data_IF_117560075363
#
_entry.id   IF_117560075363
#
_cell.length_a   1.000
_cell.length_b   1.000
_cell.length_c   1.000
_cell.angle_alpha   90.00
_cell.angle_beta   90.00
_cell.angle_gamma   90.00
#
_symmetry.space_group_name_H-M   'P 1'
#
loop_
_entity.id
_entity.type
_entity.pdbx_description
1 polymer ?
#
# COMPACT_ATOMS: atom_id res chain seq x y z
N UNK A 1 -39.14 -49.01 -52.66
CA UNK A 1 -37.86 -49.67 -53.32
C UNK A 1 -37.34 -48.38 -53.95
N UNK A 2 -35.93 -47.79 -54.18
CA UNK A 2 -35.44 -46.94 -54.75
C UNK A 2 -35.03 -45.60 -53.93
N UNK A 3 -33.37 -46.06 -53.45
CA UNK A 3 -32.68 -44.80 -53.18
C UNK A 3 -32.23 -43.85 -54.13
N UNK A 4 -31.97 -42.73 -53.39
CA UNK A 4 -30.31 -42.69 -53.52
C UNK A 4 -30.11 -41.03 -52.53
N UNK A 5 -28.67 -40.64 -52.83
CA UNK A 5 -28.49 -39.76 -51.68
C UNK A 5 -28.06 -38.68 -52.48
N UNK A 6 -27.44 -37.38 -51.24
CA UNK A 6 -26.74 -36.63 -51.04
C UNK A 6 -26.42 -35.02 -51.87
N UNK A 7 -26.54 -33.57 -51.04
CA UNK A 7 -25.26 -32.58 -50.46
C UNK A 7 -25.10 -31.97 -51.57
N UNK A 8 -24.96 -30.81 -51.03
CA UNK A 8 -24.09 -29.74 -50.79
C UNK A 8 -24.83 -28.52 -51.54
N UNK A 9 -24.75 -26.78 -51.19
CA UNK A 9 -23.57 -26.00 -51.21
C UNK A 9 -24.44 -24.64 -50.94
N UNK A 10 -23.30 -23.87 -49.98
CA UNK A 10 -23.19 -22.39 -49.99
C UNK A 10 -22.13 -21.51 -48.84
N UNK A 11 -21.54 -21.34 -48.76
CA UNK A 11 -20.41 -20.12 -49.55
C UNK A 11 -21.15 -18.62 -49.16
N UNK A 12 -20.16 -18.07 -48.96
CA UNK A 12 -20.39 -16.25 -47.68
C UNK A 12 -20.76 -15.51 -48.82
N UNK A 13 -20.98 -14.65 -48.31
CA UNK A 13 -20.69 -12.38 -48.02
C UNK A 13 -21.19 -11.76 -47.47
N UNK A 14 -20.29 -11.15 -46.90
CA UNK A 14 -20.64 -9.72 -45.80
C UNK A 14 -22.04 -9.14 -46.24
N UNK A 15 -22.48 -8.12 -44.81
CA UNK A 15 -22.55 -7.00 -44.13
C UNK A 15 -22.89 -6.24 -44.93
N UNK A 16 -23.39 -5.07 -43.94
CA UNK A 16 -24.16 -4.54 -43.07
C UNK A 16 -25.48 -4.15 -42.88
N UNK A 17 -26.14 -4.29 -41.61
CA UNK A 17 -26.84 -3.12 -40.74
C UNK A 17 -27.86 -3.94 -39.61
N UNK A 18 -27.43 -2.53 -38.97
CA UNK A 18 -28.67 -2.68 -37.55
C UNK A 18 -29.16 -3.70 -36.60
N UNK A 19 -28.67 -4.31 -35.79
CA UNK A 19 -29.60 -4.36 -34.81
C UNK A 19 -28.91 -4.34 -33.27
N UNK A 20 -29.39 -3.35 -32.94
CA UNK A 20 -28.98 -2.57 -31.17
C UNK A 20 -29.74 -3.55 -30.38
N UNK A 21 -29.10 -4.91 -30.02
CA UNK A 21 -29.61 -5.91 -28.49
C UNK A 21 -29.25 -4.87 -27.49
N UNK A 22 -30.59 -5.22 -26.51
CA UNK A 22 -30.65 -4.28 -25.37
C UNK A 22 -29.77 -5.05 -24.41
N UNK A 23 -28.43 -4.11 -24.24
CA UNK A 23 -27.56 -4.94 -22.69
C UNK A 23 -28.08 -4.54 -21.43
N UNK A 24 -29.42 -5.49 -21.00
CA UNK A 24 -29.42 -5.54 -19.55
C UNK A 24 -28.91 -5.93 -18.43
N UNK A 25 -28.29 -4.11 -18.23
CA UNK A 25 -27.13 -4.16 -16.84
C UNK A 25 -28.43 -4.80 -15.81
N UNK A 26 -27.65 -5.86 -15.62
CA UNK A 26 -27.51 -6.81 -13.87
C UNK A 26 -26.32 -5.67 -13.05
N UNK A 27 -27.00 -4.79 -12.28
CA UNK A 27 -25.87 -4.14 -11.31
C UNK A 27 -25.47 -5.34 -10.42
N UNK A 28 -24.27 -5.76 -10.96
CA UNK A 28 -23.16 -5.83 -9.77
C UNK A 28 -22.88 -4.86 -8.88
N UNK A 29 -23.35 -5.24 -7.49
CA UNK A 29 -22.69 -4.58 -6.23
C UNK A 29 -21.16 -4.59 -6.08
N UNK A 30 -20.41 -3.76 -6.64
CA UNK A 30 -18.71 -4.04 -5.97
C UNK A 30 -18.81 -4.53 -4.81
N UNK A 31 -17.86 -5.60 -4.43
CA UNK A 31 -17.66 -5.62 -3.16
C UNK A 31 -17.13 -5.03 -2.18
N UNK A 32 -17.46 -4.62 -1.00
CA UNK A 32 -16.95 -3.92 0.09
C UNK A 32 -14.96 -5.13 0.23
N UNK A 33 -14.44 -3.46 0.33
CA UNK A 33 -13.09 -4.39 0.14
C UNK A 33 -12.45 -5.06 1.67
N UNK A 34 -12.82 -6.06 2.02
CA UNK A 34 -12.02 -6.51 3.53
C UNK A 34 -10.94 -6.26 3.06
N UNK A 35 -10.14 -6.40 4.27
CA UNK A 35 -9.01 -6.51 4.38
C UNK A 35 -8.10 -8.09 3.92
N UNK A 36 -6.75 -8.06 3.01
CA UNK A 36 -6.85 -9.20 2.59
C UNK A 36 -5.80 -9.72 4.10
N UNK A 37 -6.18 -11.40 4.50
CA UNK A 37 -5.82 -11.57 5.54
C UNK A 37 -5.07 -12.54 5.02
N UNK A 38 -3.42 -12.70 5.23
CA UNK A 38 -2.30 -14.01 5.53
C UNK A 38 -3.08 -14.36 6.71
N UNK A 39 -3.39 -16.24 6.05
CA UNK A 39 -3.83 -17.23 6.93
C UNK A 39 -2.77 -18.13 7.47
N UNK A 40 -2.45 -17.86 8.79
CA UNK A 40 -1.19 -19.14 9.17
C UNK A 40 -2.44 -19.84 9.39
N UNK A 41 -2.68 -20.96 8.81
CA UNK A 41 -2.93 -22.38 8.47
C UNK A 41 -2.38 -22.90 9.16
N UNK A 42 -2.38 -24.07 10.44
CA UNK A 42 -1.75 -24.91 10.51
C UNK A 42 -0.08 -24.34 11.01
N UNK A 43 0.20 -23.27 11.73
CA UNK A 43 1.51 -23.81 12.55
C UNK A 43 1.00 -24.55 13.93
N UNK A 44 1.16 -25.82 13.55
CA UNK A 44 1.32 -26.70 14.68
C UNK A 44 1.99 -26.47 16.02
N UNK A 45 1.59 -26.36 16.98
CA UNK A 45 2.73 -25.66 18.34
C UNK A 45 3.64 -27.12 18.53
N UNK A 46 4.87 -26.87 17.52
CA UNK A 46 6.30 -27.54 17.76
C UNK A 46 7.65 -26.61 18.13
N UNK A 47 7.91 -26.63 19.30
CA UNK A 47 9.42 -26.57 19.67
C UNK A 47 10.30 -25.55 18.85
N UNK A 48 9.97 -24.22 19.10
CA UNK A 48 11.58 -23.46 19.12
C UNK A 48 11.99 -23.62 20.76
N UNK A 49 12.89 -24.39 20.51
CA UNK A 49 13.78 -23.99 21.53
C UNK A 49 14.38 -23.27 21.50
N UNK A 50 13.94 -21.69 22.68
CA UNK A 50 14.97 -20.94 23.21
C UNK A 50 16.32 -20.80 22.86
N UNK A 51 17.34 -20.29 22.01
CA UNK A 51 18.69 -19.84 22.02
C UNK A 51 19.05 -19.11 22.61
N UNK A 52 19.11 -18.94 23.90
CA UNK A 52 19.82 -18.15 24.93
C UNK A 52 20.95 -17.52 23.83
N UNK A 53 20.71 -16.00 23.53
CA UNK A 53 22.17 -15.28 23.34
C UNK A 53 22.81 -14.71 24.69
N UNK A 54 24.01 -14.50 24.22
CA UNK A 54 24.67 -13.94 25.77
C UNK A 54 24.75 -12.73 25.86
N UNK A 55 24.45 -11.70 26.93
CA UNK A 55 24.79 -10.22 26.75
C UNK A 55 26.10 -9.99 26.70
N UNK A 56 26.37 -9.15 25.58
CA UNK A 56 27.29 -8.24 25.65
C UNK A 56 26.80 -6.61 25.86
N UNK A 57 28.33 -5.98 26.06
CA UNK A 57 27.91 -4.88 27.33
C UNK A 57 27.80 -3.67 26.43
N UNK A 58 26.99 -2.76 27.15
CA UNK A 58 26.58 -1.44 25.85
C UNK A 58 27.99 -0.61 25.75
N UNK A 59 27.91 0.25 24.71
CA UNK A 59 29.23 1.16 24.59
C UNK A 59 28.32 2.65 23.56
N UNK A 60 28.57 3.46 24.21
CA UNK A 60 28.30 4.47 24.19
C UNK A 60 28.73 5.15 22.74
N UNK A 61 28.12 5.46 21.65
CA UNK A 61 29.38 6.17 20.44
C UNK A 61 28.21 7.24 20.35
N UNK A 62 29.17 8.37 20.44
CA UNK A 62 28.87 10.20 19.98
C UNK A 62 28.79 10.28 18.17
N UNK A 63 27.93 10.96 17.67
CA UNK A 63 27.89 10.98 16.46
C UNK A 63 28.40 12.44 16.03
N UNK A 64 29.08 13.01 15.81
CA UNK A 64 29.03 14.31 15.23
C UNK A 64 28.78 14.81 13.76
N UNK A 65 27.79 15.71 13.80
CA UNK A 65 26.71 16.02 12.40
C UNK A 65 27.69 16.86 11.10
N UNK A 66 27.46 16.75 10.24
CA UNK A 66 27.85 17.66 9.16
C UNK A 66 27.27 17.65 7.80
N UNK A 67 26.77 18.81 6.49
CA UNK A 67 25.62 19.54 6.61
C UNK A 67 24.93 19.02 5.36
N UNK A 68 23.62 19.05 4.90
CA UNK A 68 22.67 19.05 4.11
C UNK A 68 22.93 19.69 2.70
N UNK A 69 23.04 19.04 1.66
CA UNK A 69 22.97 19.83 0.76
C UNK A 69 21.10 19.69 -0.11
N UNK A 70 21.31 20.69 -0.31
CA UNK A 70 19.81 21.61 -1.30
C UNK A 70 19.41 20.62 -2.45
N UNK A 71 18.53 20.40 -2.70
CA UNK A 71 17.96 19.49 -3.59
C UNK A 71 17.61 20.44 -4.78
N UNK A 72 17.99 20.66 -5.94
CA UNK A 72 17.58 21.72 -6.87
C UNK A 72 16.01 21.08 -7.37
N UNK A 73 15.24 22.11 -7.66
CA UNK A 73 13.86 21.81 -8.03
C UNK A 73 13.87 21.96 -9.65
N UNK A 74 13.77 21.13 -10.74
CA UNK A 74 13.61 20.87 -11.85
C UNK A 74 11.75 21.00 -12.15
N UNK A 75 12.16 22.60 -13.61
CA UNK A 75 10.60 22.87 -14.09
C UNK A 75 9.79 21.64 -14.63
N UNK A 76 8.50 21.74 -14.81
CA UNK A 76 7.78 21.02 -15.42
C UNK A 76 6.68 22.11 -16.50
N UNK A 77 6.70 21.51 -17.91
CA UNK A 77 6.30 22.52 -18.97
C UNK A 77 4.68 22.35 -18.55
N UNK A 78 3.94 23.79 -19.09
CA UNK A 78 2.66 23.49 -18.46
C UNK A 78 1.45 23.38 -19.42
N UNK A 79 0.27 21.99 -18.91
CA UNK A 79 -0.68 21.82 -20.14
C UNK A 79 -1.64 22.50 -19.46
N UNK A 80 -2.91 23.07 -20.58
CA UNK A 80 -3.44 23.86 -20.70
C UNK A 80 -5.46 22.88 -19.90
N UNK A 81 -6.63 23.90 -19.66
CA UNK A 81 -7.51 22.95 -19.04
C UNK A 81 -8.24 22.80 -20.11
N UNK A 82 -7.75 22.81 -21.20
CA UNK A 82 -8.60 22.30 -22.73
C UNK A 82 -8.20 20.69 -22.34
N UNK A 83 -6.89 20.34 -21.94
CA UNK A 83 -6.67 18.87 -22.00
C UNK A 83 -7.16 18.03 -21.30
N UNK A 84 -7.98 18.70 -20.26
CA UNK A 84 -8.42 17.88 -19.20
C UNK A 84 -9.95 17.55 -18.82
N UNK A 85 -10.81 18.84 -20.01
CA UNK A 85 -12.48 19.07 -19.92
C UNK A 85 -12.38 17.18 -20.70
N UNK A 86 -13.81 16.87 -19.92
CA UNK A 86 -14.43 15.80 -20.71
C UNK A 86 -15.84 16.00 -21.00
N UNK A 87 -16.85 15.70 -21.55
CA UNK A 87 -17.94 15.68 -21.43
C UNK A 87 -18.82 15.31 -20.54
N UNK A 88 -19.94 15.83 -19.81
CA UNK A 88 -20.77 15.72 -19.08
C UNK A 88 -21.71 14.25 -19.28
N UNK A 89 -21.82 12.88 -18.70
CA UNK A 89 -22.38 12.02 -18.42
C UNK A 89 -24.05 12.59 -18.74
N UNK A 90 -25.14 11.68 -19.10
CA UNK A 90 -26.42 12.28 -19.17
C UNK A 90 -27.16 12.87 -18.08
N UNK A 91 -26.76 11.64 -17.01
CA UNK A 91 -27.07 11.77 -15.45
C UNK A 91 -25.73 11.96 -15.07
N UNK A 92 -25.95 13.37 -13.95
CA UNK A 92 -24.55 13.84 -13.26
C UNK A 92 -25.23 14.08 -11.49
N UNK A 93 -24.78 12.92 -10.56
CA UNK A 93 -25.19 13.70 -9.63
C UNK A 93 -25.04 14.94 -9.08
N UNK A 94 -26.25 15.05 -8.27
CA UNK A 94 -25.90 16.51 -7.67
C UNK A 94 -24.39 17.00 -6.74
N UNK A 95 -24.33 18.58 -7.21
CA UNK A 95 -22.77 19.07 -6.83
C UNK A 95 -22.97 19.62 -5.38
N UNK A 96 -21.98 19.23 -4.13
CA UNK A 96 -22.11 19.64 -2.94
C UNK A 96 -21.96 21.07 -2.94
N UNK A 97 -21.64 21.50 -1.58
CA UNK A 97 -21.76 22.62 -1.22
C UNK A 97 -20.51 23.84 -1.74
N UNK A 98 -19.36 22.92 -2.78
CA UNK A 98 -18.38 23.27 -2.98
C UNK A 98 -18.29 23.47 -4.64
N UNK A 99 -19.63 22.58 -5.55
CA UNK A 99 -19.73 22.59 -6.16
C UNK A 99 -18.66 21.64 -7.20
N UNK A 100 -18.50 20.81 -6.25
CA UNK A 100 -17.77 19.13 -6.20
C UNK A 100 -18.80 18.22 -6.33
N UNK A 101 -18.37 17.27 -7.30
CA UNK A 101 -19.74 16.44 -7.67
C UNK A 101 -18.48 14.49 -7.34
N UNK A 102 -18.89 14.10 -6.73
CA UNK A 102 -18.28 12.33 -6.85
C UNK A 102 -18.82 11.35 -7.71
N UNK A 103 -18.08 11.00 -8.77
CA UNK A 103 -18.71 9.90 -9.74
C UNK A 103 -17.67 8.83 -9.60
N UNK A 104 -18.11 7.53 -9.31
CA UNK A 104 -17.59 6.34 -9.34
C UNK A 104 -15.90 6.70 -8.09
N UNK A 105 -16.45 7.18 -7.39
CA UNK A 105 -15.33 7.53 -6.33
C UNK A 105 -14.08 8.43 -6.73
N UNK A 106 -14.12 9.41 -7.73
CA UNK A 106 -13.81 10.51 -8.19
C UNK A 106 -14.39 11.71 -7.91
N UNK A 107 -13.72 12.60 -7.76
CA UNK A 107 -14.14 14.33 -7.63
C UNK A 107 -13.75 14.64 -9.33
N UNK A 108 -15.06 15.36 -9.34
CA UNK A 108 -15.16 15.92 -11.09
C UNK A 108 -15.77 17.55 -10.41
N UNK A 109 -15.57 18.89 -11.50
CA UNK A 109 -16.29 20.09 -11.45
C UNK A 109 -16.50 20.40 -12.62
N UNK A 110 -17.89 21.39 -12.36
CA UNK A 110 -17.86 21.94 -13.54
C UNK A 110 -17.12 22.98 -13.91
N UNK A 111 -17.37 23.34 -15.09
CA UNK A 111 -16.19 24.13 -16.35
C UNK A 111 -16.83 25.16 -16.71
N UNK A 112 -17.95 23.97 -17.59
CA UNK A 112 -18.95 24.82 -18.66
C UNK A 112 -20.11 23.80 -18.68
N UNK A 113 -21.14 24.36 -19.17
CA UNK A 113 -22.50 23.98 -19.26
C UNK A 113 -22.16 22.34 -20.19
N UNK A 114 -22.27 21.50 -19.44
CA UNK A 114 -22.17 19.69 -19.98
C UNK A 114 -20.29 19.42 -20.08
N UNK A 115 -19.75 20.05 -19.57
CA UNK A 115 -18.07 19.66 -19.62
C UNK A 115 -17.75 19.86 -18.24
N UNK A 116 -17.12 18.66 -17.83
CA UNK A 116 -16.32 18.71 -16.35
C UNK A 116 -15.18 18.45 -16.47
N UNK A 117 -14.63 18.37 -15.24
CA UNK A 117 -12.85 18.33 -15.10
C UNK A 117 -12.89 17.57 -13.64
N UNK A 118 -12.49 16.32 -13.90
CA UNK A 118 -11.69 15.43 -12.94
C UNK A 118 -10.58 16.27 -12.07
N UNK A 119 -10.32 16.40 -10.20
CA UNK A 119 -9.87 17.14 -9.69
C UNK A 119 -9.44 16.19 -8.75
N UNK A 120 -7.98 16.68 -7.68
CA UNK A 120 -7.33 16.25 -6.52
C UNK A 120 -7.00 17.34 -6.12
N UNK A 121 -6.92 17.16 -4.77
CA UNK A 121 -6.53 17.87 -3.92
C UNK A 121 -4.85 17.95 -4.18
N UNK A 122 -4.48 19.00 -3.83
CA UNK A 122 -3.12 19.26 -3.68
C UNK A 122 -2.05 19.91 -2.16
N UNK A 123 -1.43 18.70 -1.98
CA UNK A 123 -1.02 18.80 -0.58
C UNK A 123 -0.25 20.27 -0.19
N UNK A 124 -0.12 21.35 -0.22
CA UNK A 124 0.57 22.52 -0.01
C UNK A 124 -0.18 23.54 0.06
N UNK A 125 -1.42 23.52 0.49
CA UNK A 125 -2.57 24.39 0.10
C UNK A 125 -3.85 24.34 0.38
N UNK A 126 -4.33 22.98 -0.35
CA UNK A 126 -5.89 22.62 -0.30
C UNK A 126 -6.32 22.86 -1.68
N UNK A 127 -5.93 23.01 -2.25
CA UNK A 127 -5.76 23.54 -3.95
C UNK A 127 -5.94 22.60 -4.71
N UNK A 128 -7.39 22.48 -5.68
CA UNK A 128 -7.53 21.77 -6.20
C UNK A 128 -6.94 21.58 -7.66
N UNK A 129 -6.25 20.68 -8.19
CA UNK A 129 -5.90 20.73 -10.22
C UNK A 129 -6.58 19.76 -10.97
N UNK A 130 -6.61 20.10 -11.85
CA UNK A 130 -7.25 18.90 -13.07
C UNK A 130 -6.20 17.91 -13.03
N UNK A 131 -6.61 16.93 -13.18
CA UNK A 131 -5.67 15.73 -13.28
C UNK A 131 -6.66 14.56 -14.54
N UNK A 132 -5.47 13.84 -15.18
CA UNK A 132 -6.38 12.52 -16.04
C UNK A 132 -6.44 11.66 -15.20
N UNK A 133 -6.87 10.75 -15.97
CA UNK A 133 -7.59 9.11 -15.17
C UNK A 133 -6.09 8.42 -15.28
N UNK A 134 -4.80 8.72 -16.13
CA UNK A 134 -3.98 8.05 -16.19
C UNK A 134 -2.53 8.94 -15.71
N UNK A 135 -2.91 10.23 -14.64
CA UNK A 135 -2.38 10.57 -14.28
C UNK A 135 -2.04 10.37 -12.66
N UNK A 136 -0.67 9.49 -11.94
CA UNK A 136 -1.06 9.59 -10.91
C UNK A 136 -0.63 10.46 -9.86
N UNK A 137 -0.20 11.57 -10.29
CA UNK A 137 -0.22 13.04 -9.41
C UNK A 137 -0.67 14.02 -10.59
N UNK A 138 -1.93 15.07 -9.84
CA UNK A 138 -2.52 15.87 -10.77
C UNK A 138 -1.63 17.09 -11.12
N UNK A 139 -1.27 16.90 -12.20
CA UNK A 139 -0.60 17.72 -13.17
C UNK A 139 -0.90 19.15 -13.52
N UNK A 140 -1.77 19.20 -13.95
CA UNK A 140 -3.02 19.83 -14.67
C UNK A 140 -3.19 21.40 -13.70
N UNK A 141 -3.66 22.38 -14.09
CA UNK A 141 -3.73 23.64 -13.55
C UNK A 141 -4.91 23.49 -12.00
N UNK A 142 -4.25 24.44 -11.41
CA UNK A 142 -4.98 24.86 -10.27
C UNK A 142 -6.71 25.26 -10.25
N UNK A 143 -8.00 25.10 -9.85
CA UNK A 143 -8.56 25.17 -10.18
C UNK A 143 -9.86 25.91 -9.23
N UNK A 144 -10.23 27.23 -9.21
CA UNK A 144 -10.88 28.02 -7.92
C UNK A 144 -12.30 27.92 -8.53
N UNK A 145 -13.06 27.62 -7.04
CA UNK A 145 -14.65 27.49 -7.19
C UNK A 145 -15.38 28.79 -7.56
N UNK A 146 -16.14 29.61 -8.36
CA UNK A 146 -16.95 30.91 -7.99
C UNK A 146 -18.34 30.65 -7.98
N UNK A 147 -18.86 31.21 -6.41
CA UNK A 147 -19.60 31.26 -6.19
C UNK A 147 -21.20 31.42 -6.80
N UNK A 148 -20.43 32.23 -7.45
CA UNK A 148 -22.03 33.19 -8.42
C UNK A 148 -22.39 32.66 -9.31
N UNK A 149 -21.24 31.98 -10.02
CA UNK A 149 -21.31 31.04 -11.55
C UNK A 149 -21.88 29.19 -11.29
N UNK A 150 -21.28 29.60 -10.31
CA UNK A 150 -21.10 28.28 -9.64
C UNK A 150 -20.26 26.93 -10.29
N UNK A 151 -19.43 27.51 -11.12
CA UNK A 151 -18.45 26.99 -12.35
C UNK A 151 -17.16 26.95 -11.49
N UNK A 152 -16.11 26.05 -11.74
CA UNK A 152 -14.71 26.02 -11.73
C UNK A 152 -14.12 26.37 -12.83
N UNK A 153 -12.85 27.45 -12.52
CA UNK A 153 -11.98 28.15 -13.55
C UNK A 153 -10.73 28.25 -13.13
N UNK A 154 -9.20 28.09 -14.10
CA UNK A 154 -8.17 28.53 -13.53
C UNK A 154 -7.66 30.09 -12.93
N UNK A 155 -8.77 30.84 -13.41
CA UNK A 155 -8.95 32.37 -13.12
C UNK A 155 -9.34 32.63 -11.71
N UNK A 156 -8.72 32.72 -10.96
CA UNK A 156 -9.48 33.41 -9.57
C UNK A 156 -10.07 34.64 -9.23
N UNK A 157 -11.60 34.04 -8.59
CA UNK A 157 -12.11 35.08 -9.35
C UNK A 157 -12.09 36.58 -8.63
N UNK A 158 -11.81 37.36 -9.21
CA UNK A 158 -11.65 38.71 -8.52
C UNK A 158 -13.02 39.39 -8.09
N UNK A 159 -12.11 39.52 -6.53
CA UNK A 159 -13.06 39.99 -5.40
C UNK A 159 -12.99 41.43 -6.25
N UNK A 160 -14.37 41.81 -6.75
CA UNK A 160 -14.63 43.07 -6.92
C UNK A 160 -14.84 43.67 -5.27
N UNK A 161 -14.21 44.44 -4.69
CA UNK A 161 -14.08 45.43 -3.35
C UNK A 161 -15.12 46.27 -3.79
N UNK A 162 -15.94 46.75 -3.22
CA UNK A 162 -16.63 47.61 -2.18
C UNK A 162 -18.25 47.53 -1.16
N UNK A 163 -18.15 47.40 -0.37
CA UNK A 163 -19.57 48.10 0.68
C UNK A 163 -19.33 47.60 1.88
N UNK A 164 -19.09 47.95 2.99
CA UNK A 164 -18.76 47.46 4.19
C UNK A 164 -20.08 47.11 5.25
N UNK A 165 -19.36 46.16 6.24
CA UNK A 165 -19.95 46.26 7.32
C UNK A 165 -19.08 45.64 8.63
N UNK A 166 -18.17 46.73 9.23
CA UNK A 166 -17.27 45.80 10.49
C UNK A 166 -17.91 45.82 11.40
N UNK A 167 -18.19 44.40 11.82
CA UNK A 167 -18.12 44.02 13.16
C UNK A 167 -17.29 43.61 13.71
N UNK A 168 -16.98 44.65 14.91
CA UNK A 168 -16.04 45.02 15.43
C UNK A 168 -15.81 43.34 16.16
N UNK A 169 -15.20 42.49 16.27
CA UNK A 169 -15.16 41.03 17.14
C UNK A 169 -13.92 41.30 17.62
N UNK A 170 -13.85 41.39 19.25
CA UNK A 170 -12.58 41.52 19.94
C UNK A 170 -12.12 40.20 19.70
N UNK A 171 -11.32 39.72 18.52
CA UNK A 171 -10.46 38.55 18.45
C UNK A 171 -9.59 37.75 19.61
N UNK A 172 -9.24 39.09 20.81
CA UNK A 172 -8.62 38.23 22.05
C UNK A 172 -9.24 37.97 23.11
N UNK A 173 -11.12 38.09 23.03
CA UNK A 173 -12.17 37.11 23.63
C UNK A 173 -12.03 35.89 22.93
N UNK A 174 -12.04 35.62 21.63
CA UNK A 174 -12.21 34.79 20.71
C UNK A 174 -11.08 34.25 20.49
N UNK A 175 -9.79 34.32 20.93
CA UNK A 175 -8.96 33.59 21.05
C UNK A 175 -8.87 33.29 22.39
N UNK A 176 -9.51 33.89 23.34
CA UNK A 176 -9.38 33.30 24.87
C UNK A 176 -10.72 32.27 25.42
N UNK A 177 -11.45 32.52 24.33
CA UNK A 177 -12.48 31.35 24.53
C UNK A 177 -12.40 29.97 23.31
N UNK A 178 -11.39 29.74 22.62
CA UNK A 178 -10.82 28.63 21.58
C UNK A 178 -9.73 28.14 22.50
N UNK A 179 -9.03 29.02 23.66
CA UNK A 179 -7.49 28.33 24.36
C UNK A 179 -8.87 27.25 25.18
N UNK A 180 -9.52 28.68 26.37
CA UNK A 180 -10.60 27.88 27.24
C UNK A 180 -11.10 26.46 26.41
N UNK A 181 -12.00 26.35 25.39
CA UNK A 181 -12.06 25.10 24.89
C UNK A 181 -11.30 24.01 24.31
N UNK A 182 -10.03 24.59 23.87
CA UNK A 182 -8.93 23.56 23.71
C UNK A 182 -8.24 22.90 24.89
N UNK A 183 -8.84 23.48 25.90
CA UNK A 183 -8.16 23.15 27.50
C UNK A 183 -9.00 22.10 28.51
N UNK A 184 -9.97 22.29 28.14
CA UNK A 184 -11.57 21.45 28.28
C UNK A 184 -11.67 20.44 27.31
N UNK A 185 -11.10 19.96 25.90
CA UNK A 185 -10.95 19.03 25.11
C UNK A 185 -9.51 18.08 25.70
N UNK A 186 -10.04 17.07 26.46
CA UNK A 186 -8.74 16.74 26.63
C UNK A 186 -8.42 15.78 25.33
N UNK A 187 -7.09 15.61 24.88
CA UNK A 187 -6.60 15.76 23.12
C UNK A 187 -7.34 14.72 22.53
N UNK A 188 -8.82 14.86 22.04
CA UNK A 188 -9.10 13.67 21.28
C UNK A 188 -8.30 12.82 20.35
N UNK A 189 -8.46 11.29 20.93
CA UNK A 189 -7.98 10.34 19.82
C UNK A 189 -9.13 10.41 18.79
N UNK A 190 -8.90 11.11 17.62
CA UNK A 190 -9.54 11.06 16.23
C UNK A 190 -9.78 9.89 15.58
N UNK A 191 -10.83 9.11 16.11
CA UNK A 191 -10.83 7.62 15.17
C UNK A 191 -11.66 6.57 16.31
N UNK A 192 -12.20 6.72 17.11
CA UNK A 192 -12.91 6.08 18.33
C UNK A 192 -14.40 5.41 17.67
N UNK A 193 -14.72 4.44 17.64
CA UNK A 193 -16.14 4.19 16.92
C UNK A 193 -16.63 4.80 15.67
N UNK A 194 -15.14 4.53 14.56
CA UNK A 194 -15.63 4.86 13.58
C UNK A 194 -15.81 3.41 12.38
N UNK A 195 -15.71 3.93 11.06
CA UNK A 195 -16.30 2.79 9.83
C UNK A 195 -15.16 2.09 9.97
N UNK A 196 -13.90 1.86 10.36
CA UNK A 196 -13.11 0.70 10.27
C UNK A 196 -13.32 0.03 11.65
N UNK A 197 -13.87 0.76 13.03
CA UNK A 197 -14.11 0.02 14.12
C UNK A 197 -14.93 -0.62 14.18
N UNK A 198 -15.98 -0.10 13.63
CA UNK A 198 -17.47 -0.79 12.90
C UNK A 198 -16.77 -2.09 12.07
N UNK A 199 -15.90 -2.14 10.81
CA UNK A 199 -15.86 -3.42 10.04
C UNK A 199 -15.16 -4.02 11.03
N UNK A 200 -13.84 -4.13 12.27
CA UNK A 200 -13.02 -4.88 12.62
C UNK A 200 -13.73 -5.61 13.53
N UNK A 201 -15.00 -5.02 14.30
CA UNK A 201 -16.24 -4.96 15.26
C UNK A 201 -17.20 -6.23 14.56
N UNK A 202 -17.27 -6.57 13.44
CA UNK A 202 -18.07 -7.79 12.53
C UNK A 202 -17.26 -9.17 12.39
N UNK A 203 -15.79 -9.13 12.91
CA UNK A 203 -15.02 -10.49 12.53
C UNK A 203 -13.82 -10.24 13.99
N UNK A 204 -13.75 -9.39 14.83
CA UNK A 204 -12.97 -9.30 15.93
C UNK A 204 -13.71 -8.40 17.13
N UNK A 205 -13.23 -8.88 18.45
CA UNK A 205 -13.20 -8.34 19.88
C UNK A 205 -12.23 -7.39 19.65
N UNK A 206 -12.69 -5.96 19.63
CA UNK A 206 -11.74 -4.96 20.34
C UNK A 206 -11.43 -4.64 21.70
N UNK A 207 -10.10 -5.16 21.89
CA UNK A 207 -9.60 -5.28 23.47
C UNK A 207 -8.96 -3.56 23.92
N UNK A 208 -7.65 -2.98 23.03
CA UNK A 208 -7.34 -1.65 23.41
C UNK A 208 -6.85 -1.08 22.14
N UNK A 209 -6.51 0.26 22.66
CA UNK A 209 -6.59 1.36 21.37
C UNK A 209 -5.32 1.85 21.92
N UNK A 210 -4.72 2.21 21.00
CA UNK A 210 -3.14 2.60 21.45
C UNK A 210 -2.29 1.68 22.26
N UNK A 211 -0.97 1.74 22.33
CA UNK A 211 0.05 1.10 23.61
C UNK A 211 -0.10 1.66 24.90
N UNK A 212 -1.05 2.41 25.02
CA UNK A 212 -1.21 2.90 26.98
C UNK A 212 -2.74 1.89 27.29
N UNK A 213 -3.36 1.18 26.19
CA UNK A 213 -4.23 0.53 26.78
C UNK A 213 -3.81 -0.79 26.79
N UNK A 214 -2.90 -1.76 26.55
CA UNK A 214 -2.28 -2.35 26.28
C UNK A 214 -1.50 -3.02 27.71
N UNK A 215 -1.79 -4.46 28.15
CA UNK A 215 -0.75 -4.86 29.21
C UNK A 215 0.83 -4.21 28.61
N UNK A 216 1.59 -3.99 29.65
CA UNK A 216 2.97 -3.42 29.95
C UNK A 216 3.60 -4.35 29.07
N UNK A 217 3.65 -5.18 29.30
CA UNK A 217 4.80 -6.44 28.41
C UNK A 217 4.43 -6.78 26.86
N UNK A 218 2.82 -6.82 26.54
CA UNK A 218 2.39 -6.83 25.16
C UNK A 218 3.08 -5.25 24.35
N UNK A 219 2.85 -4.10 24.93
CA UNK A 219 3.14 -2.68 24.92
C UNK A 219 4.59 -2.77 24.54
N UNK A 220 5.19 -3.61 25.51
CA UNK A 220 6.93 -3.26 24.97
C UNK A 220 7.24 -4.07 24.56
N UNK A 221 6.73 -5.51 24.15
CA UNK A 221 6.84 -6.16 22.88
C UNK A 221 7.11 -5.51 21.45
N UNK A 222 5.26 -5.03 21.48
CA UNK A 222 5.42 -4.12 20.23
C UNK A 222 6.43 -3.12 19.77
N UNK A 223 6.57 -2.71 21.03
CA UNK A 223 8.31 -1.92 20.88
C UNK A 223 9.31 -1.78 20.04
N UNK A 224 10.07 -3.33 20.85
CA UNK A 224 10.82 -3.65 20.78
C UNK A 224 10.63 -4.25 19.01
N UNK A 225 10.03 -5.03 18.81
CA UNK A 225 9.52 -5.49 17.22
C UNK A 225 9.57 -4.15 16.49
N UNK A 226 9.03 -3.16 16.83
CA UNK A 226 8.85 -1.90 15.57
C UNK A 226 10.77 -1.45 15.61
N UNK A 227 11.63 -1.92 16.74
CA UNK A 227 12.80 -1.21 16.68
C UNK A 227 13.63 -2.24 15.45
N UNK A 228 13.09 -3.78 15.75
CA UNK A 228 13.67 -4.53 14.70
C UNK A 228 13.29 -4.58 13.42
N UNK A 229 11.79 -4.04 12.81
CA UNK A 229 11.81 -3.60 12.00
C UNK A 229 12.32 -2.47 11.07
N UNK A 230 12.52 -1.54 12.39
CA UNK A 230 13.50 -0.25 11.83
C UNK A 230 15.18 -0.93 11.26
N UNK A 231 15.23 -1.49 12.06
CA UNK A 231 17.10 -2.26 12.00
C UNK A 231 16.76 -2.74 10.56
N UNK A 232 15.89 -3.80 10.08
CA UNK A 232 15.71 -4.52 9.08
C UNK A 232 15.68 -3.38 7.94
N UNK A 233 15.22 -2.40 8.02
CA UNK A 233 15.17 -1.25 6.43
C UNK A 233 15.89 -0.77 6.96
N UNK A 234 16.79 -0.19 7.64
CA UNK A 234 17.64 0.22 7.96
C UNK A 234 19.01 0.11 7.02
N UNK A 235 19.63 -1.58 7.55
CA UNK A 235 20.40 -2.50 6.84
C UNK A 235 19.87 -2.59 5.80
N UNK A 236 19.10 -2.72 4.92
CA UNK A 236 18.68 -2.45 4.08
C UNK A 236 19.17 -1.66 3.11
N UNK A 237 18.68 -0.34 3.25
CA UNK A 237 18.71 0.84 2.83
C UNK A 237 20.63 0.75 2.80
N UNK A 238 21.20 0.82 3.55
CA UNK A 238 22.42 0.81 3.84
C UNK A 238 23.09 -0.22 2.94
N UNK A 239 22.63 -1.49 2.97
CA UNK A 239 23.27 -2.70 1.94
C UNK A 239 23.11 -1.77 0.51
N UNK A 240 21.64 -1.64 0.03
CA UNK A 240 21.41 -1.33 -1.35
C UNK A 240 22.40 0.39 -1.62
N UNK A 241 22.59 0.73 -0.81
CA UNK A 241 23.64 1.89 -0.95
C UNK A 241 25.02 1.38 -1.19
N UNK A 242 25.29 1.21 -0.53
CA UNK A 242 26.76 0.09 -0.98
C UNK A 242 27.24 -0.85 -2.24
N UNK A 243 25.66 -1.04 -2.64
CA UNK A 243 25.91 -1.73 -3.90
C UNK A 243 26.94 -2.97 -3.83
N UNK A 244 26.75 -3.84 -2.41
CA UNK A 244 27.30 -4.91 -2.20
C UNK A 244 27.49 -5.85 -3.51
N UNK A 245 28.57 -7.07 -3.68
CA UNK A 245 28.97 -8.01 -4.75
C UNK A 245 27.51 -9.01 -4.46
N UNK A 246 26.81 -9.03 -3.72
CA UNK A 246 25.82 -10.39 -2.90
C UNK A 246 24.69 -9.67 -3.61
N UNK A 247 24.16 -8.03 -3.57
CA UNK A 247 22.84 -8.04 -3.77
C UNK A 247 22.11 -8.17 -4.57
N UNK A 248 22.92 -8.58 -6.26
CA UNK A 248 22.11 -9.15 -7.39
C UNK A 248 21.57 -10.37 -6.97
N UNK A 249 22.08 -11.09 -6.75
CA UNK A 249 21.67 -11.91 -6.03
C UNK A 249 20.36 -12.38 -5.06
N UNK A 250 20.06 -11.40 -4.14
CA UNK A 250 19.11 -11.07 -3.17
C UNK A 250 17.82 -10.39 -4.40
N UNK A 251 18.13 -9.85 -5.07
CA UNK A 251 17.03 -9.44 -5.97
C UNK A 251 16.93 -10.07 -7.07
N UNK A 252 17.20 -11.00 -7.25
CA UNK A 252 17.03 -12.23 -8.62
C UNK A 252 16.21 -13.25 -7.61
N UNK A 253 16.47 -13.37 -6.17
CA UNK A 253 15.28 -14.39 -5.53
C UNK A 253 13.63 -13.63 -5.60
N UNK A 254 14.06 -12.30 -5.21
CA UNK A 254 12.35 -11.66 -4.75
C UNK A 254 11.91 -11.35 -5.63
N UNK A 255 12.87 -11.00 -7.28
CA UNK A 255 12.19 -10.35 -8.45
C UNK A 255 12.48 -10.81 -9.63
N UNK A 256 13.02 -12.06 -9.86
CA UNK A 256 13.24 -12.95 -11.18
C UNK A 256 14.58 -12.43 -11.78
N UNK A 257 14.27 -12.68 -12.83
CA UNK A 257 15.81 -12.13 -13.74
C UNK A 257 15.44 -11.13 -14.72
N UNK A 258 14.04 -10.13 -14.52
CA UNK A 258 14.40 -8.61 -14.75
C UNK A 258 14.10 -7.46 -13.43
N UNK A 259 14.78 -8.38 -12.66
CA UNK A 259 14.97 -7.50 -11.06
C UNK A 259 15.65 -6.06 -10.92
N UNK A 260 16.17 -5.85 -12.33
CA UNK A 260 16.86 -4.38 -12.69
C UNK A 260 15.52 -3.81 -13.05
N UNK A 261 14.71 -3.89 -13.60
CA UNK A 261 13.74 -2.99 -14.05
C UNK A 261 13.29 -2.39 -12.65
N UNK A 262 13.00 -2.84 -11.60
CA UNK A 262 12.27 -2.73 -10.59
C UNK A 262 13.36 -1.89 -9.54
N UNK A 263 14.56 -2.19 -9.15
CA UNK A 263 15.01 -2.09 -8.28
C UNK A 263 15.12 -1.00 -7.55
N UNK A 264 14.90 0.12 -8.39
CA UNK A 264 14.65 1.24 -7.84
C UNK A 264 13.42 1.22 -7.04
N UNK A 265 12.69 1.21 -7.60
CA UNK A 265 10.97 1.09 -7.31
C UNK A 265 10.92 0.09 -5.77
N UNK A 266 11.88 -0.92 -5.25
CA UNK A 266 12.08 -1.75 -4.28
C UNK A 266 13.02 -0.91 -3.68
N UNK A 267 13.99 0.11 -4.11
CA UNK A 267 14.70 0.55 -3.14
C UNK A 267 13.66 2.12 -1.88
N UNK A 268 12.85 2.22 -3.07
CA UNK A 268 12.36 3.50 -2.74
C UNK A 268 11.25 2.65 -1.78
N UNK A 269 10.89 1.88 -2.08
CA UNK A 269 9.93 1.24 -0.69
C UNK A 269 10.42 0.68 0.20
N UNK A 270 11.66 0.69 0.36
CA UNK A 270 12.57 -0.21 1.50
C UNK A 270 12.57 1.65 2.35
N UNK A 271 13.56 2.75 1.53
CA UNK A 271 13.30 3.80 2.12
C UNK A 271 12.16 4.64 2.55
N UNK A 272 10.98 4.35 2.16
CA UNK A 272 9.45 4.60 3.02
C UNK A 272 9.11 3.47 4.25
N UNK A 273 9.11 2.55 4.08
CA UNK A 273 9.37 1.17 5.56
C UNK A 273 10.59 1.60 6.34
N UNK A 274 11.62 2.21 6.22
CA UNK A 274 12.21 2.85 6.74
C UNK A 274 11.75 4.43 7.56
N UNK A 275 11.29 4.93 6.68
CA UNK A 275 10.62 6.39 7.93
C UNK A 275 9.44 6.35 8.31
N UNK A 276 8.67 5.34 7.92
CA UNK A 276 7.18 4.76 8.60
C UNK A 276 7.61 3.96 9.69
N UNK A 277 8.78 3.23 9.64
CA UNK A 277 8.83 2.17 10.88
C UNK A 277 9.31 3.25 12.37
N UNK A 278 10.11 4.52 11.72
CA UNK A 278 10.50 5.53 12.98
C UNK A 278 9.07 6.14 13.09
N UNK A 279 8.10 6.72 12.55
CA UNK A 279 7.22 7.32 12.80
C UNK A 279 6.40 6.45 13.30
N UNK A 280 6.16 5.22 13.18
CA UNK A 280 5.15 4.65 14.26
C UNK A 280 5.70 3.94 15.45
N UNK A 281 7.14 4.59 15.74
CA UNK A 281 7.63 4.46 17.47
C UNK A 281 7.91 5.68 18.27
N UNK A 282 7.38 6.92 17.51
CA UNK A 282 6.76 8.46 17.41
C UNK A 282 5.71 8.28 18.29
N UNK A 283 5.46 9.44 18.97
CA UNK A 283 4.04 9.87 20.15
C UNK A 283 2.85 9.88 19.39
N UNK A 284 2.74 9.83 17.73
CA UNK A 284 1.98 9.99 17.10
C UNK A 284 1.79 8.03 16.68
N UNK A 285 2.56 7.81 16.56
CA UNK A 285 2.14 6.11 16.35
C UNK A 285 1.88 5.37 17.61
N UNK A 286 2.56 5.29 18.79
CA UNK A 286 1.85 4.96 19.89
C UNK A 286 0.31 4.71 19.87
N UNK A 287 -0.33 5.74 19.16
CA UNK A 287 -1.50 5.50 19.14
C UNK A 287 -2.42 4.82 18.19
N UNK A 288 -1.91 3.91 17.28
CA UNK A 288 -2.05 3.61 16.16
C UNK A 288 -2.44 1.89 16.27
N UNK A 289 -1.92 1.65 17.28
CA UNK A 289 -1.82 0.24 17.24
C UNK A 289 -3.35 -0.48 18.21
N UNK A 290 -3.83 -1.34 17.80
CA UNK A 290 -5.02 -1.96 18.22
C UNK A 290 -4.91 -3.17 18.54
N UNK A 291 -5.48 -3.91 19.83
CA UNK A 291 -5.32 -5.00 20.29
C UNK A 291 -6.53 -5.77 20.02
N UNK A 292 -6.95 -6.57 19.48
CA UNK A 292 -7.92 -7.38 18.85
C UNK A 292 -8.22 -9.09 19.07
N UNK A 293 -9.40 -9.87 19.40
CA UNK A 293 -9.32 -11.10 19.65
C UNK A 293 -10.24 -11.34 18.55
N UNK A 294 -9.74 -12.85 17.62
CA UNK A 294 -10.31 -13.68 16.45
C UNK A 294 -10.28 -14.78 16.72
N UNK A 295 -11.34 -15.21 15.67
CA UNK A 295 -10.47 -16.60 15.41
C UNK A 295 -9.82 -16.76 14.03
N UNK A 296 -9.89 -15.71 13.51
CA UNK A 296 -8.87 -15.65 12.06
C UNK A 296 -7.58 -16.14 12.41
N UNK A 297 -6.63 -16.67 11.46
CA UNK A 297 -5.25 -16.75 11.59
C UNK A 297 -4.27 -15.95 11.19
N UNK A 298 -4.68 -14.56 11.26
CA UNK A 298 -3.67 -13.62 11.07
C UNK A 298 -3.52 -12.43 11.88
N UNK A 299 -2.08 -12.84 11.89
CA UNK A 299 -1.20 -11.72 13.22
C UNK A 299 -1.77 -10.01 13.52
N UNK A 300 -1.45 -9.69 12.12
CA UNK A 300 -2.47 -8.28 11.96
C UNK A 300 -2.66 -8.21 10.68
N UNK A 301 -3.24 -6.86 10.50
CA UNK A 301 -3.90 -6.46 9.01
C UNK A 301 -3.77 -4.61 9.36
N UNK A 302 -4.10 -4.21 8.15
CA UNK A 302 -4.46 -2.68 8.45
C UNK A 302 -5.57 -2.66 6.70
N UNK A 303 -6.80 -1.58 6.97
CA UNK A 303 -7.12 -0.88 5.91
C UNK A 303 -6.41 -0.03 5.22
N UNK A 304 -6.46 -0.35 3.97
CA UNK A 304 -5.68 0.92 3.00
C UNK A 304 -6.35 1.77 3.29
N UNK A 305 -7.73 1.47 3.04
CA UNK A 305 -8.64 3.08 3.07
C UNK A 305 -8.58 3.61 4.43
N UNK A 306 -8.07 3.66 5.78
CA UNK A 306 -7.75 4.14 7.23
C UNK A 306 -6.86 4.72 7.20
N UNK A 307 -7.38 6.05 7.04
CA UNK A 307 -6.45 7.29 6.74
C UNK A 307 -5.47 7.69 8.08
N UNK A 308 -6.22 6.63 9.15
CA UNK A 308 -5.75 6.85 10.71
C UNK A 308 -4.69 5.85 10.65
N UNK A 309 -4.23 5.22 9.68
CA UNK A 309 -2.93 3.70 9.64
C UNK A 309 -2.97 2.98 10.83
N UNK A 310 -3.88 2.71 11.19
CA UNK A 310 -3.86 1.78 12.80
C UNK A 310 -3.67 0.69 12.10
N UNK A 311 -3.11 0.06 12.84
CA UNK A 311 -2.86 -1.71 12.60
C UNK A 311 -3.61 -2.48 13.91
N UNK A 312 -4.11 -3.63 13.94
CA UNK A 312 -4.88 -4.61 13.65
C UNK A 312 -4.19 -5.82 14.40
N UNK A 313 -3.64 -5.80 15.65
CA UNK A 313 -2.60 -6.64 16.21
C UNK A 313 -3.72 -8.15 16.98
N UNK A 314 -3.55 -9.27 16.16
CA UNK A 314 -4.09 -10.19 16.67
C UNK A 314 -3.65 -10.49 18.20
N UNK A 315 -3.93 -11.00 19.28
CA UNK A 315 -3.90 -11.40 20.72
C UNK A 315 -2.87 -12.68 20.89
N UNK A 316 -3.35 -13.73 19.98
CA UNK A 316 -3.06 -14.86 19.71
C UNK A 316 -1.64 -15.09 19.05
N UNK A 317 -1.17 -14.12 18.42
CA UNK A 317 -0.06 -14.45 17.37
C UNK A 317 0.77 -13.46 17.78
N UNK A 318 0.49 -12.34 18.71
CA UNK A 318 1.91 -11.59 19.50
C UNK A 318 3.07 -12.06 20.36
N UNK A 319 3.87 -12.58 19.50
CA UNK A 319 5.50 -13.29 19.57
C UNK A 319 6.36 -12.37 19.22
N UNK A 320 7.71 -12.57 19.38
CA UNK A 320 8.71 -11.98 18.37
C UNK A 320 9.00 -13.03 17.81
N UNK A 321 9.44 -12.44 16.35
CA UNK A 321 9.62 -12.43 15.38
C UNK A 321 8.83 -12.49 14.20
N UNK A 322 7.75 -13.55 14.49
CA UNK A 322 6.45 -13.54 14.22
C UNK A 322 5.58 -11.71 13.69
N UNK A 323 5.63 -11.03 15.07
CA UNK A 323 4.79 -9.76 15.05
C UNK A 323 5.59 -8.47 14.40
N UNK A 324 7.28 -9.01 14.42
CA UNK A 324 8.37 -8.10 13.96
C UNK A 324 7.87 -7.71 12.34
N UNK A 325 7.98 -9.11 11.62
CA UNK A 325 7.72 -9.36 9.87
C UNK A 325 6.25 -9.15 9.26
N UNK A 326 5.33 -9.67 10.66
CA UNK A 326 4.11 -8.93 10.20
C UNK A 326 4.07 -7.05 9.98
N UNK A 327 4.08 -6.65 11.35
CA UNK A 327 4.35 -5.35 11.17
C UNK A 327 4.96 -5.11 9.83
N UNK A 328 6.54 -5.20 10.01
CA UNK A 328 7.11 -4.74 8.30
C UNK A 328 6.06 -4.67 7.17
N UNK A 329 5.51 -6.20 7.13
CA UNK A 329 4.60 -5.99 6.03
C UNK A 329 3.11 -5.40 6.06
N UNK A 330 2.57 -5.05 7.08
CA UNK A 330 1.02 -4.10 7.41
C UNK A 330 1.88 -2.75 7.14
N UNK A 331 3.27 -1.93 7.46
CA UNK A 331 3.86 -0.78 7.07
C UNK A 331 3.62 -0.58 5.47
N UNK A 332 3.97 -1.54 4.57
CA UNK A 332 4.23 -1.69 3.18
C UNK A 332 3.25 -0.98 2.60
N UNK A 333 1.74 -2.21 3.15
CA UNK A 333 0.69 -1.67 3.03
C UNK A 333 -0.15 -0.28 3.03
N UNK A 334 0.67 0.51 3.51
CA UNK A 334 0.11 1.82 3.89
C UNK A 334 0.34 2.84 2.87
N UNK A 335 -0.97 3.88 2.90
CA UNK A 335 -0.65 5.35 2.00
C UNK A 335 -0.32 6.29 2.99
N UNK A 336 -1.23 7.69 2.57
CA UNK A 336 -1.36 8.41 3.48
C UNK A 336 -1.97 8.15 4.68
N UNK A 337 -0.81 8.43 5.58
CA UNK A 337 -1.60 8.47 6.98
C UNK A 337 -1.37 9.94 7.97
N UNK A 338 -2.49 9.90 8.63
CA UNK A 338 -2.64 10.99 9.28
C UNK A 338 -1.79 11.57 10.05
N UNK A 339 -1.36 12.61 10.63
CA UNK A 339 -0.23 12.99 11.68
C UNK A 339 0.92 12.42 10.99
N UNK A 340 1.25 11.56 10.10
CA UNK A 340 2.57 10.96 9.54
C UNK A 340 3.22 12.54 8.59
N UNK A 341 4.65 12.42 8.20
CA UNK A 341 4.90 13.28 7.15
C UNK A 341 5.12 11.69 5.86
N UNK A 342 5.54 10.75 6.45
CA UNK A 342 5.75 9.59 5.19
C UNK A 342 4.57 9.01 5.02
N UNK A 343 4.50 8.88 3.36
CA UNK A 343 3.87 8.38 2.43
C UNK A 343 4.05 6.62 2.24
N UNK A 344 3.89 6.21 2.49
CA UNK A 344 3.70 4.29 2.61
C UNK A 344 3.65 4.15 1.06
N UNK A 345 4.53 2.70 0.89
CA UNK A 345 4.66 2.16 -0.46
C UNK A 345 3.58 1.82 -0.76
N UNK A 346 2.14 1.43 -0.53
CA UNK A 346 1.06 1.22 -0.83
C UNK A 346 1.19 -0.35 -1.39
N UNK A 347 1.77 -1.37 -1.55
CA UNK A 347 1.76 -1.90 -1.93
C UNK A 347 -0.05 -3.15 -1.53
N UNK A 348 0.69 -4.73 -2.24
CA UNK A 348 -0.72 -5.66 -1.85
C UNK A 348 0.16 -6.58 -1.70
N UNK A 349 -1.03 -7.48 -1.41
CA UNK A 349 -0.91 -8.75 -1.19
C UNK A 349 -0.99 -9.65 -2.31
N UNK A 350 -0.49 -9.76 -3.28
CA UNK A 350 -0.41 -10.61 -4.75
C UNK A 350 -0.58 -11.87 -4.22
N UNK A 351 0.74 -12.37 -3.52
CA UNK A 351 0.93 -13.39 -2.96
C UNK A 351 2.00 -13.69 -1.86
N UNK A 352 1.53 -14.67 -0.93
CA UNK A 352 2.67 -14.47 0.14
C UNK A 352 3.46 -15.32 -0.19
N UNK A 353 4.55 -15.20 0.99
CA UNK A 353 6.12 -16.03 1.10
C UNK A 353 5.95 -17.17 2.52
N UNK A 354 5.12 -18.13 2.55
CA UNK A 354 5.17 -18.52 3.02
C UNK A 354 6.29 -20.29 3.17
N UNK A 355 6.69 -20.64 4.11
CA UNK A 355 7.92 -21.91 3.75
C UNK A 355 6.87 -22.71 4.14
N UNK A 356 5.93 -22.61 5.12
CA UNK A 356 5.39 -24.10 5.68
C UNK A 356 4.51 -24.75 4.74
N UNK A 357 4.22 -23.99 3.49
CA UNK A 357 3.15 -24.24 2.85
C UNK A 357 4.20 -24.73 1.04
N UNK A 358 5.23 -24.45 1.14
CA UNK A 358 6.76 -24.62 0.32
C UNK A 358 6.63 -25.57 -0.47
N UNK A 359 6.13 -27.33 -0.26
CA UNK A 359 5.52 -28.49 -1.29
C UNK A 359 4.66 -28.49 -1.99
N UNK A 360 3.57 -27.50 -1.55
CA UNK A 360 2.24 -26.70 -2.81
C UNK A 360 3.50 -26.51 -4.12
N UNK A 361 4.11 -26.00 -4.00
CA UNK A 361 4.87 -25.00 -5.49
C UNK A 361 5.18 -26.45 -6.58
N UNK A 362 5.66 -25.98 -7.58
CA UNK A 362 5.60 -26.89 -9.22
C UNK A 362 7.43 -27.18 -9.07
N UNK A 363 8.11 -26.20 -8.45
CA UNK A 363 9.54 -26.41 -8.39
C UNK A 363 10.09 -26.47 -7.06
N UNK A 364 11.60 -27.06 -7.21
CA UNK A 364 12.56 -27.25 -5.61
C UNK A 364 13.12 -25.93 -5.89
N UNK A 365 13.47 -25.21 -4.74
CA UNK A 365 14.35 -24.12 -4.47
C UNK A 365 15.99 -24.77 -5.36
N UNK A 366 16.39 -23.67 -6.21
CA UNK A 366 18.03 -24.25 -6.44
C UNK A 366 18.91 -24.04 -5.03
N UNK A 367 18.71 -22.72 -3.97
CA UNK A 367 19.09 -23.18 -3.21
C UNK A 367 18.47 -23.02 -1.89
N UNK A 368 19.19 -23.49 -0.51
CA UNK A 368 18.17 -23.14 0.94
C UNK A 368 18.76 -22.18 1.13
N UNK A 369 18.16 -20.99 1.56
CA UNK A 369 19.07 -19.61 2.18
C UNK A 369 17.96 -19.50 3.87
N UNK A 370 19.09 -19.04 4.65
CA UNK A 370 19.11 -18.85 5.92
C UNK A 370 17.67 -18.36 6.48
N UNK A 371 16.94 -17.44 5.38
CA UNK A 371 15.96 -16.97 5.21
C UNK A 371 14.83 -17.87 4.58
N UNK A 372 14.10 -18.68 4.95
CA UNK A 372 13.23 -19.77 3.76
C UNK A 372 12.28 -18.64 3.22
N UNK A 373 11.85 -17.45 3.38
CA UNK A 373 11.15 -16.95 2.93
C UNK A 373 11.84 -16.40 1.21
N UNK A 374 12.89 -16.23 1.32
CA UNK A 374 13.81 -16.22 -0.20
C UNK A 374 13.38 -17.14 -0.86
N UNK A 375 13.59 -18.58 -0.49
CA UNK A 375 13.70 -20.04 -1.11
C UNK A 375 12.05 -20.30 -1.84
N UNK A 376 10.99 -20.41 -1.11
CA UNK A 376 9.74 -20.00 -1.26
C UNK A 376 9.83 -18.57 -2.88
N UNK A 377 10.08 -17.69 -2.44
CA UNK A 377 10.08 -16.54 -3.62
C UNK A 377 11.14 -16.99 -4.85
N UNK A 378 12.03 -17.19 -4.77
CA UNK A 378 13.28 -18.06 -5.55
C UNK A 378 12.45 -18.66 -7.02
N UNK A 379 11.60 -19.55 -6.04
CA UNK A 379 10.52 -21.02 -6.71
C UNK A 379 9.72 -19.85 -7.45
N UNK A 380 8.99 -18.78 -6.81
CA UNK A 380 8.18 -18.41 -7.64
C UNK A 380 8.40 -17.26 -8.46
N UNK A 381 9.27 -16.90 -8.61
CA UNK A 381 9.96 -15.76 -9.40
C UNK A 381 10.73 -16.74 -10.60
N UNK A 382 10.87 -18.09 -10.56
CA UNK A 382 11.45 -19.06 -11.50
C UNK A 382 9.75 -19.62 -12.51
N UNK A 383 8.68 -19.28 -12.13
CA UNK A 383 7.13 -19.23 -12.27
C UNK A 383 6.58 -20.52 -11.87
N UNK A 384 7.19 -20.61 -10.53
CA UNK A 384 6.94 -22.41 -9.75
C UNK A 384 5.47 -22.28 -8.86
N UNK A 385 4.72 -20.85 -9.03
CA UNK A 385 3.42 -20.58 -8.50
C UNK A 385 2.23 -21.97 -9.07
N UNK A 386 1.46 -22.33 -7.77
CA UNK A 386 0.31 -23.08 -8.14
C UNK A 386 -1.01 -22.18 -7.44
N UNK A 387 -1.96 -23.05 -8.35
CA UNK A 387 -3.40 -22.90 -7.57
C UNK A 387 -3.42 -23.20 -6.46
N UNK A 388 -2.91 -23.97 -5.86
CA UNK A 388 -2.85 -24.97 -4.40
C UNK A 388 -2.16 -24.54 -3.55
N UNK A 389 -1.13 -23.59 -3.96
CA UNK A 389 0.07 -22.39 -3.14
C UNK A 389 -0.62 -21.36 -2.39
N UNK A 390 -1.51 -20.89 -3.89
CA UNK A 390 -1.95 -19.22 -3.20
C UNK A 390 -3.46 -19.57 -2.61
N UNK A 391 -4.36 -20.75 -2.98
CA UNK A 391 -5.35 -21.31 -1.70
C UNK A 391 -4.81 -21.18 -0.62
N UNK A 392 -3.58 -22.08 -0.43
CA UNK A 392 -3.41 -22.32 1.14
C UNK A 392 -3.47 -21.43 1.60
N UNK A 393 -3.04 -20.07 1.38
CA UNK A 393 -3.18 -18.83 2.07
C UNK A 393 -4.17 -17.70 2.41
N UNK A 394 -5.42 -17.87 1.47
CA UNK A 394 -6.59 -17.04 1.26
C UNK A 394 -7.20 -17.47 0.13
N UNK A 395 -8.85 -17.25 0.69
CA UNK A 395 -9.65 -18.06 -0.70
C UNK A 395 -10.31 -16.54 -1.15
N UNK A 396 -9.61 -15.59 -0.76
CA UNK A 396 -10.01 -14.24 -1.44
C UNK A 396 -8.78 -14.13 -2.23
N UNK A 397 -8.45 -13.55 -3.66
CA UNK A 397 -7.38 -13.78 -4.62
C UNK A 397 -7.61 -12.26 -5.43
N UNK A 398 -8.33 -11.12 -4.75
CA UNK A 398 -8.93 -10.28 -5.58
C UNK A 398 -7.46 -9.38 -6.21
N UNK A 399 -6.99 -9.52 -5.26
CA UNK A 399 -5.04 -8.68 -5.33
C UNK A 399 -4.90 -9.34 -6.68
N UNK A 400 -4.35 -10.54 -6.46
CA UNK A 400 -3.59 -11.03 -7.44
C UNK A 400 -4.29 -10.74 -9.15
N UNK A 401 -5.33 -11.30 -9.18
CA UNK A 401 -6.59 -11.40 -10.65
C UNK A 401 -6.49 -9.69 -10.57
N UNK A 402 -6.64 -9.00 -10.22
CA UNK A 402 -6.57 -7.52 -10.29
C UNK A 402 -4.99 -6.56 -10.91
N UNK A 403 -4.03 -7.40 -10.23
CA UNK A 403 -2.60 -6.92 -10.29
C UNK A 403 -2.05 -7.71 -11.83
N UNK A 404 -2.73 -8.21 -12.26
CA UNK A 404 -2.35 -9.39 -13.69
C UNK A 404 -3.20 -8.63 -14.21
N UNK A 405 -4.80 -8.56 -14.37
CA UNK A 405 -5.18 -7.93 -15.05
C UNK A 405 -4.80 -6.53 -15.18
N UNK A 406 -4.71 -5.57 -14.39
CA UNK A 406 -3.95 -4.01 -15.05
C UNK A 406 -3.01 -4.00 -15.47
N UNK A 407 -1.81 -5.33 -15.09
CA UNK A 407 -0.47 -5.09 -15.56
C UNK A 407 -0.27 -5.66 -17.49
N UNK A 408 -1.68 -6.51 -17.98
CA UNK A 408 -1.72 -7.04 -18.94
C UNK A 408 -2.41 -6.39 -19.47
N UNK A 409 -3.49 -5.14 -19.55
CA UNK A 409 -4.61 -4.85 -20.07
C UNK A 409 -5.79 -5.22 -20.18
N UNK A 410 -5.89 -6.72 -19.51
CA UNK A 410 -7.36 -7.43 -19.86
C UNK A 410 -8.18 -7.26 -18.57
N UNK A 411 -9.28 -7.48 -18.95
CA UNK A 411 -10.69 -7.51 -18.59
C UNK A 411 -10.54 -8.08 -17.13
N UNK A 412 -11.67 -7.96 -15.82
CA UNK A 412 -11.69 -8.11 -14.71
C UNK A 412 -12.51 -9.59 -14.71
N UNK A 413 -12.51 -9.98 -15.47
CA UNK A 413 -13.05 -11.90 -15.72
C UNK A 413 -12.03 -12.82 -15.63
N UNK A 414 -11.07 -12.16 -14.81
CA UNK A 414 -9.63 -13.34 -15.01
C UNK A 414 -10.22 -14.27 -13.54
N UNK A 415 -10.07 -16.18 -14.43
CA UNK A 415 -9.97 -16.92 -12.94
C UNK A 415 -8.37 -17.11 -12.73
N UNK A 416 -8.72 -17.46 -11.31
CA UNK A 416 -7.70 -17.86 -11.20
C UNK A 416 -6.66 -18.79 -11.30
N UNK A 417 -7.19 -20.24 -12.70
CA UNK A 417 -6.23 -20.96 -12.90
C UNK A 417 -5.37 -20.20 -14.23
N UNK A 418 -6.24 -19.44 -15.20
CA UNK A 418 -5.68 -18.51 -15.49
C UNK A 418 -4.55 -17.67 -15.44
N UNK A 419 -4.87 -16.99 -14.18
CA UNK A 419 -4.12 -15.86 -13.46
C UNK A 419 -2.58 -16.25 -13.14
N UNK A 420 -2.30 -17.50 -12.48
CA UNK A 420 -1.11 -18.52 -12.18
C UNK A 420 -0.69 -18.61 -13.28
N UNK A 421 -1.41 -19.09 -14.08
CA UNK A 421 -0.71 -19.68 -15.70
C UNK A 421 -0.16 -18.19 -16.59
N UNK A 422 -0.74 -17.08 -16.30
CA UNK A 422 -0.22 -15.48 -16.91
C UNK A 422 1.06 -15.31 -16.26
N UNK A 423 0.64 -15.12 -14.40
CA UNK A 423 1.74 -14.99 -13.68
C UNK A 423 3.16 -16.15 -14.21
N UNK A 424 3.20 -16.92 -14.13
CA UNK A 424 4.22 -17.99 -14.94
C UNK A 424 4.72 -17.66 -15.73
N UNK A 425 3.59 -17.58 -16.64
CA UNK A 425 4.72 -17.56 -18.07
C UNK A 425 4.89 -16.11 -18.28
N UNK A 426 5.09 -14.82 -17.65
CA UNK A 426 5.35 -13.76 -17.63
C UNK A 426 6.34 -13.08 -16.45
N UNK A 427 7.76 -13.13 -17.06
CA UNK A 427 8.91 -12.29 -16.20
C UNK A 427 8.49 -11.10 -15.57
N UNK A 428 8.24 -10.35 -16.47
CA UNK A 428 8.63 -8.92 -16.40
C UNK A 428 7.11 -8.48 -15.46
N UNK A 429 6.03 -9.23 -15.39
CA UNK A 429 4.93 -9.34 -14.72
C UNK A 429 5.17 -9.76 -13.60
N UNK A 430 6.14 -10.89 -12.92
CA UNK A 430 6.29 -10.89 -11.90
C UNK A 430 7.10 -10.26 -11.10
N UNK A 431 8.09 -9.68 -11.73
CA UNK A 431 9.29 -8.51 -11.37
C UNK A 431 7.97 -7.55 -10.59
N UNK A 432 7.33 -7.07 -11.74
CA UNK A 432 6.26 -5.81 -11.26
C UNK A 432 5.54 -6.41 -10.09
N UNK A 433 4.56 -7.31 -9.75
CA UNK A 433 3.82 -7.59 -8.56
C UNK A 433 4.78 -8.03 -7.42
N UNK A 434 6.07 -8.56 -7.73
CA UNK A 434 6.63 -9.09 -6.28
C UNK A 434 7.31 -7.44 -5.99
N UNK A 435 7.74 -6.96 -6.87
CA UNK A 435 8.21 -5.25 -6.10
C UNK A 435 6.81 -4.14 -5.91
N UNK A 436 5.80 -5.04 -5.87
CA UNK A 436 4.62 -4.14 -4.97
C UNK A 436 3.61 -5.26 -4.23
N UNK A 437 4.72 -6.18 -3.89
CA UNK A 437 3.91 -7.03 -3.14
C UNK A 437 4.66 -7.21 -1.67
N UNK A 438 3.99 -6.69 -0.44
CA UNK A 438 4.30 -6.81 0.39
C UNK A 438 5.11 -7.57 1.73
N UNK A 439 4.95 -8.76 1.20
CA UNK A 439 6.04 -9.85 1.76
C UNK A 439 6.75 -9.56 0.92
N UNK A 440 7.46 -9.54 -0.41
CA UNK A 440 8.34 -9.26 -1.32
C UNK A 440 9.15 -8.62 -1.14
N UNK A 441 9.40 -7.42 -0.50
CA UNK A 441 9.72 -6.33 0.04
C UNK A 441 10.41 -6.59 1.26
N UNK A 442 9.53 -6.70 2.13
CA UNK A 442 9.95 -6.79 3.28
C UNK A 442 10.57 -7.97 3.68
N UNK A 443 10.74 -9.51 3.23
CA UNK A 443 11.56 -10.51 3.23
C UNK A 443 12.81 -10.17 2.35
N UNK A 444 13.00 -9.11 1.01
CA UNK A 444 14.11 -8.65 0.79
C UNK A 444 14.70 -8.13 1.40
N UNK A 445 14.19 -6.98 2.00
CA UNK A 445 14.73 -6.29 3.31
C UNK A 445 15.45 -6.67 4.10
N UNK A 446 14.64 -8.09 4.63
CA UNK A 446 15.42 -9.04 5.71
C UNK A 446 16.90 -9.71 4.86
N UNK A 447 16.79 -10.22 3.83
CA UNK A 447 17.84 -10.64 3.19
C UNK A 447 18.49 -9.91 2.96
N UNK A 448 18.37 -8.37 2.53
CA UNK A 448 19.52 -7.31 2.61
C UNK A 448 20.08 -7.63 3.90
N UNK A 449 19.28 -7.34 5.04
CA UNK A 449 19.98 -6.79 6.32
C UNK A 449 21.05 -8.02 6.73
N UNK A 450 20.36 -8.97 6.34
CA UNK A 450 21.64 -10.32 6.54
C UNK A 450 23.46 -10.26 5.96
N UNK A 451 22.80 -10.00 3.95
CA UNK A 451 24.09 -9.44 3.87
C UNK A 451 24.75 -8.34 4.44
N UNK A 452 24.05 -7.54 5.01
CA UNK A 452 24.59 -6.17 5.12
C UNK A 452 25.63 -6.86 6.32
N UNK A 453 24.65 -7.07 7.82
CA UNK A 453 25.61 -7.93 8.62
C UNK A 453 26.68 -8.78 8.62
N UNK A 454 26.90 -9.66 7.62
CA UNK A 454 27.76 -10.59 6.94
C UNK A 454 28.83 -9.98 7.10
N UNK A 455 28.95 -8.30 6.06
CA UNK A 455 29.87 -7.79 5.62
C UNK A 455 30.37 -7.08 6.94
N UNK A 456 29.58 -6.29 7.62
CA UNK A 456 30.32 -5.93 8.35
C UNK A 456 30.70 -6.34 9.73
N UNK A 457 30.24 -7.74 10.07
CA UNK A 457 30.92 -8.67 10.75
C UNK A 457 32.59 -9.49 10.42
N UNK A 458 32.35 -9.57 9.14
CA UNK A 458 33.99 -9.97 8.53
C UNK A 458 34.38 -8.82 8.60
N UNK A 459 34.27 -7.54 8.54
CA UNK A 459 35.21 -6.20 8.32
C UNK A 459 35.60 -5.80 9.66
N UNK A 460 34.75 -6.55 11.21
CA UNK A 460 35.25 -6.24 12.33
C UNK A 460 35.99 -7.62 13.02
N UNK A 461 36.09 -8.46 12.42
CA UNK A 461 36.74 -9.79 12.64
C UNK A 461 38.16 -9.69 11.82
N UNK A 462 38.19 -9.05 10.76
CA UNK A 462 39.62 -8.64 10.09
C UNK A 462 40.76 -7.49 10.59
N UNK A 463 39.50 -6.67 10.84
CA UNK A 463 40.31 -5.90 11.81
C UNK A 463 41.28 -5.99 13.41
N UNK A 464 40.48 -7.29 13.59
CA UNK A 464 41.23 -7.91 15.23
C UNK A 464 42.37 -8.77 14.89
N UNK A 465 42.27 -8.87 13.48
CA UNK A 465 43.57 -9.93 13.06
C UNK A 465 45.11 -8.90 12.38
N UNK A 466 44.77 -7.46 12.64
CA UNK A 466 45.76 -6.70 12.22
C UNK A 466 46.35 -5.53 13.24
N UNK A 467 45.74 -6.00 14.49
CA UNK A 467 45.96 -5.65 15.98
C UNK A 467 47.06 -6.88 16.60
#
# INVERSE_FOLDING_TARGET
MGNTRKTSTTSSSHSPADAIALLKRSGADFPEYEPAHKSFRDMDQMDVKAVRQPDMPDASVVVSSLPTAEILSGRFGGRTLADYRLKAPATLPAPDALGLRVIKGRTFVDVAPGEIVQVRQTAAGGEYRATLMSEWTASGPVLFFDPHSKKWSPERARSSGDAGNVIDIDIDELIRNIRKDSEKHSRVHTGIDDAIEHETAKEATLIARGLKQFPPEQAALIRTELRVVESVFADAVHAIGLKYDGASAVYESFFGADHQAVAQQFSDSVARGLALSREYQGTWGEEKFFAVETENNSAAWMYKKDFHGRFFLNRKYMQQEILGMSLGHEMLHTNRIDRFRTIGPNAADFFYLGDSQRGLLSLEPLTVYDIPERSVSEVIMRGGLTVEYVNAFTDDHDNLLFGISDYLGIGDDLDLQTAVGLFNANPALRAHLAANNADSIVYAAKSMQALHRSKTEYAWLDSLIDD
#
